data_IF_885047756121
#
_entry.id   IF_885047756121
#
_cell.length_a   1.000
_cell.length_b   1.000
_cell.length_c   1.000
_cell.angle_alpha   90.00
_cell.angle_beta   90.00
_cell.angle_gamma   90.00
#
_symmetry.space_group_name_H-M   'P 1'
#
loop_
_entity.id
_entity.type
_entity.pdbx_description
1 polymer ?
#
# COMPACT_ATOMS: atom_id res chain seq x y z
N UNK A 1 -17.30 10.37 -18.94
CA UNK A 1 -16.24 11.11 -18.35
C UNK A 1 -14.35 11.18 -19.13
N UNK A 2 -14.36 12.19 -19.26
CA UNK A 2 -12.89 12.35 -19.87
C UNK A 2 -11.87 11.41 -18.78
N UNK A 3 -10.83 10.97 -19.33
CA UNK A 3 -9.55 10.07 -19.03
C UNK A 3 -9.31 11.35 -17.20
N UNK A 4 -8.98 12.39 -17.69
CA UNK A 4 -8.48 13.25 -16.47
C UNK A 4 -9.00 13.14 -15.30
N UNK A 5 -10.58 13.76 -15.76
CA UNK A 5 -11.56 13.39 -14.71
C UNK A 5 -11.50 11.92 -13.66
N UNK A 6 -11.34 10.81 -14.75
CA UNK A 6 -11.50 9.39 -14.45
C UNK A 6 -9.87 8.92 -13.32
N UNK A 7 -9.03 9.82 -13.63
CA UNK A 7 -7.94 9.53 -12.66
C UNK A 7 -8.03 10.33 -11.08
N UNK A 8 -8.68 11.36 -11.40
CA UNK A 8 -8.78 12.02 -9.85
C UNK A 8 -9.69 11.27 -9.48
N UNK A 9 -11.18 10.81 -9.66
CA UNK A 9 -11.97 9.64 -9.41
C UNK A 9 -11.52 8.50 -8.79
N UNK A 10 -9.99 7.93 -9.32
CA UNK A 10 -10.14 6.65 -9.09
C UNK A 10 -8.62 6.94 -8.09
N UNK A 11 -8.06 7.78 -8.38
CA UNK A 11 -7.08 8.09 -7.20
C UNK A 11 -7.86 7.93 -5.97
N UNK A 12 -8.86 9.33 -5.78
CA UNK A 12 -9.87 9.78 -4.94
C UNK A 12 -10.33 8.41 -4.08
N UNK A 13 -10.82 7.49 -4.78
CA UNK A 13 -11.47 6.57 -4.44
C UNK A 13 -9.91 5.59 -3.90
N UNK A 14 -8.84 5.22 -4.19
CA UNK A 14 -7.97 4.32 -3.72
C UNK A 14 -7.58 5.16 -1.87
N UNK A 15 -7.85 6.19 -1.38
CA UNK A 15 -7.48 7.06 -0.46
C UNK A 15 -8.67 6.35 0.56
N UNK A 16 -8.55 5.82 1.58
CA UNK A 16 -9.34 5.52 2.50
C UNK A 16 -9.99 6.90 4.01
N UNK A 17 -8.91 8.05 3.40
CA UNK A 17 -8.91 9.22 4.32
C UNK A 17 -9.19 9.01 5.94
N UNK A 18 -8.51 7.83 6.40
CA UNK A 18 -8.65 7.37 7.88
C UNK A 18 -7.75 8.65 9.08
N UNK A 19 -8.69 9.03 9.84
CA UNK A 19 -7.95 9.79 10.73
C UNK A 19 -6.68 8.78 11.89
N UNK A 20 -5.59 9.49 11.57
CA UNK A 20 -4.69 8.55 12.71
C UNK A 20 -4.80 9.26 14.57
N UNK A 21 -4.31 8.48 14.79
CA UNK A 21 -4.04 8.42 16.13
C UNK A 21 -3.11 7.22 16.81
N UNK A 22 -2.77 7.78 17.79
CA UNK A 22 -1.41 6.68 18.58
C UNK A 22 -1.74 5.54 18.15
N UNK A 23 -0.86 4.78 18.03
CA UNK A 23 -0.81 3.16 17.72
C UNK A 23 0.14 2.27 18.36
N UNK A 24 0.29 1.47 18.15
CA UNK A 24 1.20 0.16 19.25
C UNK A 24 2.53 -0.32 18.05
N UNK A 25 1.93 -0.19 16.76
CA UNK A 25 2.64 -0.08 15.79
C UNK A 25 2.96 0.52 14.29
N UNK A 26 3.65 1.20 14.03
CA UNK A 26 3.57 2.01 12.52
C UNK A 26 3.78 0.54 11.34
N UNK A 27 3.16 0.18 10.92
CA UNK A 27 3.35 -1.25 9.42
C UNK A 27 3.67 -0.47 8.07
N UNK A 28 4.74 -0.33 7.78
CA UNK A 28 5.35 -0.55 6.27
C UNK A 28 5.27 -1.53 5.44
N UNK A 29 4.75 -1.55 4.20
CA UNK A 29 4.59 -1.96 3.56
C UNK A 29 5.24 -1.80 1.87
N UNK A 30 5.73 -2.39 1.60
CA UNK A 30 7.38 -2.14 0.79
C UNK A 30 6.49 -2.23 -0.37
N UNK A 31 7.15 -0.64 -0.91
CA UNK A 31 6.76 -0.79 -2.87
C UNK A 31 8.28 0.02 -3.76
N UNK A 32 7.86 0.40 -4.39
CA UNK A 32 8.89 1.14 -5.30
C UNK A 32 8.96 2.73 -5.07
N UNK A 33 8.86 3.32 -3.65
CA UNK A 33 8.39 4.70 -3.79
C UNK A 33 8.37 5.01 -2.06
N UNK A 34 10.09 5.37 -2.30
CA UNK A 34 10.82 5.89 -0.73
C UNK A 34 10.25 6.39 0.36
N UNK A 35 9.20 7.91 -0.60
CA UNK A 35 8.59 8.56 0.08
C UNK A 35 7.48 8.33 1.51
N UNK A 36 6.88 6.84 1.26
CA UNK A 36 6.06 6.27 2.14
C UNK A 36 6.94 6.03 3.49
N UNK A 37 8.44 5.47 3.41
CA UNK A 37 9.19 5.22 4.80
C UNK A 37 9.69 6.70 5.09
N UNK A 38 9.68 7.97 4.25
CA UNK A 38 9.67 9.05 4.70
C UNK A 38 9.00 9.84 5.56
N UNK A 39 8.04 9.53 5.20
CA UNK A 39 6.57 9.91 6.19
C UNK A 39 5.92 9.00 7.24
N UNK A 40 6.44 7.73 7.26
CA UNK A 40 6.65 6.90 8.32
C UNK A 40 7.47 7.82 9.46
N UNK A 41 8.98 8.23 8.79
CA UNK A 41 9.70 8.74 10.08
C UNK A 41 9.21 9.78 10.65
N UNK A 42 8.27 10.79 10.46
CA UNK A 42 7.87 12.02 9.83
C UNK A 42 6.04 11.35 11.04
N UNK A 43 5.46 10.54 11.07
CA UNK A 43 5.01 10.02 12.00
C UNK A 43 5.26 9.70 13.35
N UNK A 44 6.56 8.91 12.73
CA UNK A 44 7.38 8.65 14.31
C UNK A 44 7.53 10.06 14.74
N UNK A 45 8.01 11.10 14.66
CA UNK A 45 8.60 11.92 15.05
C UNK A 45 7.79 12.55 15.92
N UNK A 46 6.13 12.40 15.43
CA UNK A 46 5.11 13.08 15.92
C UNK A 46 4.69 12.06 17.03
N UNK A 47 5.47 11.23 17.61
CA UNK A 47 4.98 9.85 18.47
C UNK A 47 3.64 9.40 17.81
N UNK A 48 3.17 8.78 16.89
CA UNK A 48 2.08 7.90 16.97
C UNK A 48 2.22 6.81 16.44
N UNK A 49 3.85 6.38 16.61
CA UNK A 49 3.67 5.23 17.03
C UNK A 49 5.23 4.95 18.09
N UNK A 50 5.64 3.75 18.92
CA UNK A 50 6.79 3.61 19.11
C UNK A 50 7.85 2.82 18.44
N UNK A 51 7.12 1.99 17.65
CA UNK A 51 7.85 0.83 16.88
C UNK A 51 7.45 0.97 14.94
N UNK A 52 8.82 0.84 14.07
CA UNK A 52 7.98 0.75 12.70
C UNK A 52 8.26 -0.18 12.81
N UNK A 53 7.70 -0.79 11.58
CA UNK A 53 7.95 -2.38 11.14
C UNK A 53 7.52 -2.59 9.67
N UNK A 54 8.69 -2.62 8.83
CA UNK A 54 9.18 -2.59 6.92
C UNK A 54 9.12 -3.96 6.67
N UNK A 55 7.96 -3.83 5.60
CA UNK A 55 8.43 -5.03 5.08
C UNK A 55 7.96 -5.08 3.88
N UNK A 56 8.52 -6.62 3.00
CA UNK A 56 9.02 -6.44 1.61
C UNK A 56 10.50 -6.88 1.16
N UNK A 57 10.18 -8.31 0.47
CA UNK A 57 11.20 -8.82 0.11
C UNK A 57 11.98 -8.03 -1.58
N UNK A 58 12.35 -8.75 -2.16
CA UNK A 58 12.85 -8.71 -3.33
C UNK A 58 11.72 -8.54 -4.66
N UNK A 59 11.06 -6.76 -4.43
CA UNK A 59 10.11 -6.45 -5.43
C UNK A 59 10.98 -6.42 -6.97
N UNK A 60 9.61 -6.40 -7.67
CA UNK A 60 9.75 -6.60 -9.50
C UNK A 60 10.73 -5.42 -9.83
N UNK A 61 11.29 -4.57 -9.11
CA UNK A 61 12.03 -3.14 -9.41
C UNK A 61 13.68 -3.36 -8.25
N UNK A 62 14.07 -4.11 -7.71
CA UNK A 62 14.81 -4.73 -7.13
C UNK A 62 15.93 -5.19 -7.54
N UNK A 63 15.73 -5.90 -9.24
CA UNK A 63 16.24 -6.40 -10.03
C UNK A 63 18.08 -6.91 -10.16
N UNK A 64 18.13 -5.30 -9.82
CA UNK A 64 19.53 -4.95 -10.13
C UNK A 64 20.24 -4.32 -8.46
N UNK A 65 19.26 -4.53 -7.40
CA UNK A 65 19.89 -4.27 -6.38
C UNK A 65 20.00 -5.12 -5.30
N UNK A 66 20.87 -5.39 -4.84
CA UNK A 66 21.18 -6.87 -3.88
C UNK A 66 20.28 -6.00 -2.71
N UNK A 67 19.83 -5.64 -2.07
CA UNK A 67 19.11 -5.02 -0.87
C UNK A 67 17.45 -5.30 -1.45
N UNK A 68 16.70 -5.42 -0.07
CA UNK A 68 15.11 -5.60 -0.43
C UNK A 68 14.46 -4.16 -0.54
N UNK A 69 13.24 -4.44 -0.76
CA UNK A 69 12.44 -2.87 -0.42
C UNK A 69 12.44 -2.53 1.09
N UNK A 70 12.19 -3.54 1.88
CA UNK A 70 11.72 -3.52 3.47
C UNK A 70 13.55 -2.62 4.04
N UNK A 71 14.69 -3.31 3.54
CA UNK A 71 15.65 -2.67 4.00
C UNK A 71 16.05 -1.33 3.60
N UNK A 72 15.68 -0.93 2.18
CA UNK A 72 15.93 0.54 1.46
C UNK A 72 14.70 1.66 2.06
N UNK A 73 13.54 0.78 2.81
CA UNK A 73 12.64 2.14 3.37
C UNK A 73 13.37 2.14 4.77
N UNK A 74 13.83 1.10 5.45
CA UNK A 74 14.30 0.88 6.88
C UNK A 74 15.50 2.06 6.65
N UNK A 75 16.58 1.73 6.09
CA UNK A 75 17.67 2.62 5.92
C UNK A 75 17.49 4.20 5.55
N UNK A 76 15.77 4.72 4.71
CA UNK A 76 15.72 5.96 4.63
C UNK A 76 14.99 6.40 5.82
N UNK A 77 14.46 5.36 6.27
CA UNK A 77 13.48 5.80 7.75
C UNK A 77 14.76 6.26 8.64
N UNK A 78 15.95 5.91 8.81
CA UNK A 78 16.97 5.99 9.51
C UNK A 78 17.73 6.97 9.01
N UNK A 79 17.72 7.38 7.77
CA UNK A 79 17.97 8.46 7.62
C UNK A 79 17.57 10.15 7.93
N UNK A 80 16.34 9.56 7.91
CA UNK A 80 15.17 10.84 8.48
C UNK A 80 15.12 11.14 10.01
N UNK A 81 15.75 10.07 11.11
CA UNK A 81 15.79 10.00 12.19
C UNK A 81 15.31 8.89 13.23
N UNK A 82 14.93 8.54 12.46
CA UNK A 82 13.86 7.25 13.45
C UNK A 82 15.33 6.03 13.88
N UNK A 83 15.26 5.64 15.55
CA UNK A 83 16.45 5.20 15.84
C UNK A 83 16.84 3.77 15.16
N UNK A 84 17.91 2.86 14.96
CA UNK A 84 18.29 1.72 14.63
C UNK A 84 16.93 0.77 15.49
N UNK A 85 16.93 0.69 16.76
CA UNK A 85 16.46 -0.15 17.47
C UNK A 85 14.98 0.48 18.00
N UNK A 86 14.46 1.43 17.11
CA UNK A 86 12.71 1.12 16.49
C UNK A 86 12.41 0.56 15.58
N UNK A 87 13.02 0.15 14.31
CA UNK A 87 12.94 -0.52 13.43
C UNK A 87 12.86 -2.26 13.34
N UNK A 88 11.97 -2.87 13.00
CA UNK A 88 11.62 -4.16 12.41
C UNK A 88 11.54 -4.10 11.18
N UNK A 89 12.37 -5.61 10.16
CA UNK A 89 12.22 -5.40 8.99
C UNK A 89 12.23 -7.47 9.13
N UNK A 90 11.55 -6.97 7.99
CA UNK A 90 10.21 -8.57 7.41
C UNK A 90 10.71 -8.29 5.82
N UNK A 91 11.90 -9.54 5.27
CA UNK A 91 12.54 -8.97 3.70
C UNK A 91 12.25 -10.17 2.97
N UNK A 92 11.32 -11.03 3.26
CA UNK A 92 11.21 -12.04 2.57
C UNK A 92 9.82 -12.23 1.86
N UNK A 93 8.81 -10.85 2.22
CA UNK A 93 7.69 -11.25 1.26
C UNK A 93 7.67 -10.64 -0.50
N UNK A 94 6.49 -11.14 -1.04
CA UNK A 94 6.76 -10.82 -2.40
C UNK A 94 5.25 -9.92 -2.76
N UNK A 95 4.34 -10.30 -2.02
CA UNK A 95 3.26 -9.88 -2.08
C UNK A 95 2.13 -9.18 -0.99
N UNK A 96 1.39 -8.25 -0.80
CA UNK A 96 0.26 -7.95 0.07
C UNK A 96 0.03 -8.86 1.57
N UNK A 97 -0.22 -10.30 1.07
CA UNK A 97 -0.68 -10.88 1.84
C UNK A 97 0.55 -11.60 2.28
N UNK A 98 1.55 -11.89 2.22
CA UNK A 98 2.67 -12.45 2.77
C UNK A 98 3.76 -10.93 3.54
N UNK A 99 3.13 -9.86 3.15
CA UNK A 99 3.25 -8.93 3.84
C UNK A 99 3.13 -9.47 5.29
N UNK A 100 1.97 -9.30 5.46
CA UNK A 100 0.97 -9.29 6.82
C UNK A 100 1.20 -10.61 7.57
N UNK A 101 1.67 -11.61 6.89
CA UNK A 101 1.56 -13.33 7.58
C UNK A 101 3.45 -12.96 8.03
N UNK A 102 4.00 -12.57 6.97
CA UNK A 102 5.37 -12.85 7.47
C UNK A 102 6.10 -11.23 8.41
N UNK A 103 5.29 -10.26 8.84
CA UNK A 103 5.40 -9.10 9.87
C UNK A 103 4.95 -9.87 11.23
N UNK A 104 3.96 -10.29 10.93
CA UNK A 104 3.49 -11.14 12.61
C UNK A 104 4.48 -12.21 13.24
N UNK A 105 5.13 -13.10 12.08
CA UNK A 105 6.05 -13.95 12.91
C UNK A 105 7.37 -13.17 13.19
N UNK A 106 7.79 -11.90 12.44
CA UNK A 106 8.83 -10.98 12.71
C UNK A 106 8.63 -10.35 14.41
N UNK A 107 7.19 -9.94 14.54
CA UNK A 107 6.76 -9.50 15.80
C UNK A 107 7.06 -10.54 16.81
N UNK A 108 6.77 -11.74 16.25
CA UNK A 108 6.31 -13.36 17.64
C UNK A 108 7.82 -13.60 17.58
N UNK A 109 8.93 -13.30 16.64
CA UNK A 109 10.23 -13.76 17.18
C UNK A 109 10.62 -12.91 17.89
N UNK A 110 10.49 -11.56 17.50
CA UNK A 110 11.13 -10.58 18.27
C UNK A 110 10.64 -10.41 19.75
N UNK A 111 9.51 -11.13 20.28
CA UNK A 111 9.45 -11.10 21.55
C UNK A 111 8.46 -9.94 21.48
N UNK A 112 7.52 -9.05 20.55
CA UNK A 112 6.64 -8.55 20.73
C UNK A 112 5.67 -8.98 20.93
N UNK A 113 4.08 -8.61 21.77
CA UNK A 113 3.13 -8.83 21.52
C UNK A 113 2.76 -8.30 20.87
N UNK A 114 1.16 -8.96 20.04
CA UNK A 114 0.75 -8.54 18.74
C UNK A 114 -0.29 -7.26 19.56
N UNK A 115 -0.04 -6.09 18.02
CA UNK A 115 -0.78 -5.03 18.54
C UNK A 115 -1.76 -5.01 18.36
N UNK A 116 -2.60 -4.12 19.77
CA UNK A 116 -4.07 -3.83 19.54
C UNK A 116 -4.72 -2.83 18.66
N UNK A 117 -3.32 -1.89 18.27
CA UNK A 117 -3.44 -1.01 16.95
C UNK A 117 -2.70 -0.80 16.06
N UNK A 118 -2.95 -0.60 15.06
CA UNK A 118 -1.45 -0.19 13.61
C UNK A 118 -2.28 1.40 12.69
N UNK A 119 -1.22 1.91 12.58
CA UNK A 119 -0.92 2.44 11.53
C UNK A 119 -0.47 1.55 10.42
N UNK A 120 -0.93 1.49 9.31
CA UNK A 120 -0.27 1.00 8.29
C UNK A 120 -0.29 2.03 7.03
N UNK A 121 1.23 2.03 6.36
CA UNK A 121 1.38 2.53 5.80
C UNK A 121 1.54 1.69 3.94
N UNK A 122 1.45 2.42 3.21
CA UNK A 122 1.97 2.06 1.72
C UNK A 122 1.31 3.32 0.65
N UNK A 123 1.50 3.21 -0.97
CA UNK A 123 1.64 3.80 -1.51
C UNK A 123 0.13 4.72 -1.43
N UNK A 124 0.02 5.66 -2.02
CA UNK A 124 -1.42 6.57 -1.96
C UNK A 124 -2.62 5.51 -2.97
N UNK A 125 -2.06 4.88 -3.87
CA UNK A 125 -3.66 4.07 -4.93
C UNK A 125 -3.00 2.61 -4.75
N UNK A 126 -2.85 2.29 -3.21
CA UNK A 126 -2.83 1.56 -2.51
C UNK A 126 -3.36 1.33 -0.91
N UNK A 127 -3.90 1.81 -0.45
CA UNK A 127 -4.38 2.48 1.00
C UNK A 127 -5.55 1.80 1.00
N UNK A 128 -6.66 1.73 0.22
CA UNK A 128 -8.04 0.92 0.13
C UNK A 128 -7.54 -0.85 0.19
N UNK A 129 -6.86 -1.17 -0.39
CA UNK A 129 -6.49 -2.53 -0.37
C UNK A 129 -5.98 -2.89 0.45
N UNK A 130 -4.68 -2.28 1.10
CA UNK A 130 -4.11 -2.56 1.95
C UNK A 130 -5.37 -2.74 3.61
N UNK A 131 -6.21 -1.73 3.28
CA UNK A 131 -6.87 -2.01 4.40
C UNK A 131 -8.07 -3.26 4.44
N UNK A 132 -8.43 -3.87 2.73
CA UNK A 132 -9.05 -4.71 2.74
C UNK A 132 -8.62 -6.07 2.76
N UNK A 133 -6.80 -5.88 2.57
CA UNK A 133 -5.80 -7.32 3.02
C UNK A 133 -5.86 -7.10 4.55
N UNK A 134 -5.67 -5.92 5.68
CA UNK A 134 -5.78 -6.43 6.70
C UNK A 134 -6.65 -6.60 7.47
N UNK A 135 -8.11 -6.02 7.15
CA UNK A 135 -9.24 -6.63 7.35
C UNK A 135 -9.57 -8.52 7.30
N UNK A 136 -8.98 -8.43 6.48
CA UNK A 136 -9.32 -10.39 5.77
C UNK A 136 -8.19 -11.25 6.96
N UNK A 137 -6.62 -10.48 7.08
CA UNK A 137 -5.83 -11.52 7.18
C UNK A 137 -5.05 -10.81 8.90
N UNK A 138 -5.37 -9.95 9.36
CA UNK A 138 -4.77 -9.30 10.53
C UNK A 138 -6.08 -8.40 11.27
N UNK A 139 -7.41 -9.13 11.30
CA UNK A 139 -8.66 -8.85 12.13
C UNK A 139 -8.64 -8.45 12.99
N UNK A 140 -7.35 -8.15 14.26
CA UNK A 140 -7.57 -8.36 15.62
C UNK A 140 -7.30 -6.97 15.83
N UNK A 141 -6.23 -6.12 15.74
CA UNK A 141 -5.92 -5.27 15.48
C UNK A 141 -7.14 -4.06 15.18
N UNK A 142 -6.82 -2.48 16.05
CA UNK A 142 -7.52 -2.12 15.24
C UNK A 142 -6.57 -0.90 14.11
N UNK A 143 -7.33 -0.60 13.16
CA UNK A 143 -6.49 -0.06 11.69
C UNK A 143 -5.99 0.98 11.51
N UNK A 144 -5.59 1.96 11.14
CA UNK A 144 -5.40 2.82 10.19
C UNK A 144 -5.03 2.99 9.15
N UNK A 145 -5.09 3.31 8.00
CA UNK A 145 -4.24 2.95 6.81
C UNK A 145 -3.79 4.81 6.75
N UNK A 146 -3.22 5.07 5.98
CA UNK A 146 -2.52 6.36 5.40
C UNK A 146 -1.58 5.99 4.22
N UNK A 147 -1.27 6.99 3.31
CA UNK A 147 0.16 7.41 2.72
C UNK A 147 0.46 8.51 3.00
N UNK A 148 1.38 9.14 2.13
CA UNK A 148 1.83 10.65 2.01
C UNK A 148 1.31 11.35 1.66
N UNK A 149 0.47 12.66 2.37
CA UNK A 149 -0.56 13.04 1.70
C UNK A 149 0.01 14.12 0.04
N UNK A 150 -0.44 13.27 -0.39
CA UNK A 150 0.10 13.89 -1.85
C UNK A 150 -0.62 14.10 -3.02
N UNK A 151 -0.77 14.90 -3.70
CA UNK A 151 -1.80 15.02 -4.96
C UNK A 151 -1.44 14.14 -5.68
N UNK A 152 -2.48 13.42 -7.23
CA UNK A 152 -1.75 12.93 -7.96
C UNK A 152 -0.91 13.35 -8.78
N UNK A 153 -1.12 14.93 -9.15
CA UNK A 153 -0.08 15.75 -9.78
C UNK A 153 1.27 15.50 -9.21
N UNK A 154 1.30 15.59 -8.39
CA UNK A 154 2.24 15.89 -7.52
C UNK A 154 3.44 14.33 -6.96
N UNK A 155 2.59 13.54 -7.11
CA UNK A 155 3.06 11.92 -6.49
C UNK A 155 3.57 11.59 -7.93
N UNK A 156 3.35 11.94 -8.98
CA UNK A 156 4.73 12.05 -10.50
C UNK A 156 5.88 12.28 -10.34
N UNK A 157 6.83 11.63 -10.65
CA UNK A 157 8.30 12.02 -10.86
C UNK A 157 8.61 11.18 -11.97
N UNK A 158 9.65 11.75 -12.59
CA UNK A 158 11.01 10.67 -13.68
C UNK A 158 10.90 9.47 -13.16
N UNK A 159 11.01 8.69 -12.41
CA UNK A 159 10.95 7.51 -11.75
C UNK A 159 9.62 6.92 -11.90
N UNK A 160 8.82 7.40 -11.38
CA UNK A 160 7.19 7.12 -11.53
C UNK A 160 5.87 7.78 -12.75
N UNK A 161 6.35 7.82 -13.89
CA UNK A 161 5.59 8.55 -14.94
C UNK A 161 4.18 8.39 -14.80
N UNK A 162 3.44 9.05 -15.68
CA UNK A 162 2.02 9.27 -14.82
C UNK A 162 1.43 7.36 -16.18
N UNK A 163 1.95 7.16 -16.98
CA UNK A 163 1.04 6.10 -17.50
C UNK A 163 1.63 4.75 -16.30
N UNK A 164 2.60 4.78 -16.14
CA UNK A 164 2.94 3.61 -14.73
C UNK A 164 1.99 3.82 -14.21
N UNK A 165 2.11 4.89 -12.71
CA UNK A 165 1.15 5.38 -12.10
C UNK A 165 -0.57 5.17 -11.97
N UNK A 166 -1.18 5.67 -13.47
CA UNK A 166 -1.98 5.04 -14.09
C UNK A 166 -2.66 3.95 -14.02
N UNK A 167 -1.63 3.23 -14.93
CA UNK A 167 -2.04 1.85 -15.04
C UNK A 167 -2.02 0.80 -13.83
N UNK A 168 -0.90 1.09 -12.92
CA UNK A 168 -0.67 0.29 -11.96
C UNK A 168 -2.09 0.71 -10.60
N UNK A 169 -2.63 1.89 -10.81
CA UNK A 169 -3.96 2.43 -9.82
C UNK A 169 -4.98 2.02 -10.40
N UNK A 170 -5.44 1.63 -12.17
CA UNK A 170 -6.45 0.60 -12.69
C UNK A 170 -5.68 -1.07 -12.12
N UNK A 171 -4.91 -1.71 -12.36
CA UNK A 171 -4.57 -2.71 -11.85
C UNK A 171 -4.79 -2.92 -10.12
N UNK A 172 -4.70 -2.19 -9.55
CA UNK A 172 -5.31 -2.20 -8.20
C UNK A 172 -6.54 -2.13 -7.81
N UNK A 173 -7.35 -1.16 -8.73
CA UNK A 173 -8.47 -1.33 -8.79
C UNK A 173 -9.61 -2.91 -9.00
N UNK A 174 -8.71 -3.23 -10.44
CA UNK A 174 -9.19 -4.50 -10.51
C UNK A 174 -9.01 -5.23 -9.49
N UNK A 175 -7.78 -5.92 -8.58
CA UNK A 175 -7.54 -6.38 -7.26
C UNK A 175 -8.49 -6.05 -6.35
N UNK A 176 -9.11 -4.95 -5.96
CA UNK A 176 -10.17 -4.83 -5.43
C UNK A 176 -11.08 -5.52 -5.22
N UNK A 177 -11.62 -5.73 -6.74
CA UNK A 177 -12.84 -6.25 -7.14
C UNK A 177 -12.76 -7.54 -7.23
N UNK A 178 -11.20 -8.48 -7.33
CA UNK A 178 -11.14 -9.53 -7.54
C UNK A 178 -11.14 -10.43 -6.28
N UNK A 179 -10.30 -10.03 -5.42
CA UNK A 179 -9.34 -10.94 -4.47
C UNK A 179 -10.64 -10.99 -2.91
N UNK A 180 -11.59 -10.38 -3.29
CA UNK A 180 -12.21 -11.19 -2.15
C UNK A 180 -13.38 -12.44 -2.59
N UNK A 181 -12.93 -12.58 -3.56
CA UNK A 181 -13.47 -14.07 -4.11
C UNK A 181 -12.86 -15.17 -3.97
N UNK A 182 -11.28 -14.32 -3.83
CA UNK A 182 -10.21 -15.61 -3.67
C UNK A 182 -9.62 -15.20 -1.76
N UNK A 183 -10.75 -15.00 -1.03
CA UNK A 183 -10.25 -14.95 0.05
C UNK A 183 -9.03 -14.14 0.38
N UNK A 184 -8.54 -13.09 -0.19
CA UNK A 184 -6.76 -12.45 -0.11
C UNK A 184 -7.51 -10.96 0.45
N UNK A 185 -9.13 -10.71 0.60
CA UNK A 185 -9.06 -9.23 0.94
C UNK A 185 -10.66 -8.97 1.20
N UNK A 186 -11.04 -8.36 2.14
CA UNK A 186 -12.96 -8.57 2.37
C UNK A 186 -12.79 -7.43 1.09
N UNK A 187 -14.58 -7.74 0.77
CA UNK A 187 -14.95 -6.57 0.04
C UNK A 187 -15.07 -5.36 0.24
N UNK A 188 -15.16 -4.31 -0.50
CA UNK A 188 -14.82 -2.88 -0.31
C UNK A 188 -15.95 -2.43 -1.33
N UNK A 189 -16.14 -1.26 -0.49
CA UNK A 189 -17.38 -0.10 -1.44
C UNK A 189 -16.79 0.13 -2.52
N UNK A 190 -17.55 -0.11 -3.39
CA UNK A 190 -17.59 0.64 -4.79
C UNK A 190 -18.45 0.92 -5.36
N UNK A 191 -18.12 2.83 -5.86
CA UNK A 191 -19.12 3.76 -6.32
C UNK A 191 -19.57 3.17 -7.74
N UNK A 192 -20.72 3.97 -8.40
CA UNK A 192 -20.62 3.78 -9.62
C UNK A 192 -19.49 4.71 -10.44
N UNK A 193 -19.34 5.82 -9.84
CA UNK A 193 -18.40 6.70 -10.28
C UNK A 193 -16.96 6.23 -10.94
N UNK A 194 -16.66 5.38 -9.35
CA UNK A 194 -15.43 4.30 -9.38
C UNK A 194 -15.22 3.61 -10.23
N UNK A 195 -16.29 2.83 -10.49
CA UNK A 195 -16.50 1.54 -11.64
C UNK A 195 -16.39 2.23 -12.83
N UNK A 196 -16.86 3.47 -13.26
CA UNK A 196 -17.06 4.46 -14.47
C UNK A 196 -15.56 4.94 -14.99
N UNK A 197 -15.03 5.42 -13.57
CA UNK A 197 -13.12 5.94 -14.05
C UNK A 197 -12.67 5.00 -14.53
N UNK A 198 -12.93 3.37 -13.75
CA UNK A 198 -12.08 2.82 -13.79
C UNK A 198 -12.39 2.19 -15.61
N UNK A 199 -13.47 1.78 -15.57
CA UNK A 199 -13.64 1.54 -17.25
C UNK A 199 -13.02 2.61 -18.40
N UNK A 200 -13.43 3.58 -17.86
CA UNK A 200 -12.45 5.19 -18.27
C UNK A 200 -11.22 5.06 -18.74
N UNK A 201 -10.52 4.38 -18.17
CA UNK A 201 -9.12 4.43 -18.15
C UNK A 201 -8.49 3.27 -18.77
N UNK A 202 -9.25 2.23 -18.77
CA UNK A 202 -9.08 0.80 -19.55
C UNK A 202 -9.07 1.10 -20.56
N UNK A 203 -10.06 1.66 -21.07
CA UNK A 203 -10.44 1.87 -22.73
C UNK A 203 -9.74 3.01 -23.28
N UNK A 204 -9.34 3.88 -22.55
CA UNK A 204 -7.75 4.76 -22.81
C UNK A 204 -6.62 4.36 -23.05
N UNK A 205 -6.93 2.74 -23.05
CA UNK A 205 -5.80 2.15 -22.83
C UNK A 205 -4.44 2.11 -21.59
N UNK A 206 -4.71 2.59 -20.27
CA UNK A 206 -4.01 2.03 -19.30
C UNK A 206 -4.53 0.61 -18.40
N UNK A 207 -4.31 -0.08 -19.15
CA UNK A 207 -4.54 -1.47 -18.77
C UNK A 207 -3.10 -2.76 -18.59
N UNK A 208 -2.17 -1.89 -18.34
CA UNK A 208 -0.70 -2.82 -18.57
C UNK A 208 -0.78 -3.44 -17.13
N UNK A 209 -0.94 -3.23 -16.09
CA UNK A 209 -1.31 -3.83 -14.93
C UNK A 209 -2.19 -4.48 -14.47
N UNK A 210 -3.55 -4.95 -15.35
CA UNK A 210 -4.48 -5.65 -15.39
C UNK A 210 -3.76 -7.53 -14.71
N UNK A 211 -4.89 -7.67 -13.84
CA UNK A 211 -5.13 -9.36 -14.26
C UNK A 211 -4.68 -9.87 -15.40
N UNK A 212 -4.09 -10.93 -16.00
CA UNK A 212 -3.89 -11.72 -17.18
C UNK A 212 -5.33 -13.37 -16.62
N UNK A 213 -5.58 -13.01 -18.04
CA UNK A 213 -6.92 -13.86 -17.67
C UNK A 213 -8.21 -13.56 -16.79
N UNK A 214 -7.98 -12.63 -16.30
CA UNK A 214 -9.49 -12.05 -15.71
C UNK A 214 -10.52 -11.37 -16.70
N UNK A 215 -11.60 -11.93 -17.09
CA UNK A 215 -12.48 -11.01 -17.76
C UNK A 215 -13.05 -9.32 -16.80
N UNK A 216 -12.95 -8.70 -17.97
CA UNK A 216 -13.41 -7.25 -16.73
C UNK A 216 -14.87 -7.43 -17.03
N UNK A 217 -15.53 -6.46 -15.71
CA UNK A 217 -16.83 -6.89 -15.39
C UNK A 217 -18.12 -6.21 -16.45
N UNK A 218 -17.44 -5.47 -17.39
CA UNK A 218 -18.38 -5.43 -18.66
C UNK A 218 -18.34 -6.00 -19.31
N UNK A 219 -17.47 -6.72 -20.15
CA UNK A 219 -16.67 -7.75 -21.04
C UNK A 219 -17.87 -9.57 -20.85
N UNK A 220 -18.60 -9.53 -19.95
CA UNK A 220 -19.73 -10.08 -19.69
C UNK A 220 -21.05 -10.26 -19.84
#
# INVERSE_FOLDING_TARGET
>A
MTPEEAIEILWDYHHVKQELRPADLIFILGSNDVRVAEYAAELYARKLAPLLLFSGGMGRFTGEWAVTEAELFAAAAMKAGVPEDRILIENKSTNTGENVRFSREILKKAGIPEPATLIALQKPYMERRTLATLQAQWPEPGVAVSSPPVSFREYLTPELPRELVVSAMVGDFQRILEYPGQGFSTEQPVTPEAMEAFRTLVEAGYDSQLLKGVPLPWNS
#
